data_IF_958209255129
#
_entry.id   IF_958209255129
#
_cell.length_a   1.000
_cell.length_b   1.000
_cell.length_c   1.000
_cell.angle_alpha   90.00
_cell.angle_beta   90.00
_cell.angle_gamma   90.00
#
_symmetry.space_group_name_H-M   'P 1'
#
loop_
_entity.id
_entity.type
_entity.pdbx_description
1 polymer ?
#
# COMPACT_ATOMS: atom_id res chain seq x y z
N UNK A 1 -5.01 4.82 -19.31
CA UNK A 1 -5.48 5.98 -19.59
C UNK A 1 -6.68 6.38 -17.66
N UNK A 2 -6.72 5.35 -17.52
CA UNK A 2 -7.75 5.20 -16.33
C UNK A 2 -7.14 5.85 -15.02
N UNK A 3 -5.73 5.76 -14.80
CA UNK A 3 -5.25 5.74 -13.01
C UNK A 3 -5.25 6.84 -12.42
N UNK A 4 -6.04 7.41 -11.84
CA UNK A 4 -6.23 8.86 -10.83
C UNK A 4 -7.78 9.16 -11.28
N UNK A 5 -8.86 8.21 -11.76
CA UNK A 5 -9.90 8.80 -11.99
C UNK A 5 -10.94 8.15 -11.44
N UNK A 6 -12.30 8.60 -10.89
CA UNK A 6 -13.03 8.29 -10.32
C UNK A 6 -13.91 6.57 -11.25
N UNK A 7 -14.67 5.72 -10.42
CA UNK A 7 -15.15 4.87 -10.96
C UNK A 7 -15.86 5.37 -11.55
N UNK A 8 -17.45 6.52 -11.76
CA UNK A 8 -17.97 7.21 -12.35
C UNK A 8 -17.25 7.74 -13.85
N UNK A 9 -16.30 8.45 -13.17
CA UNK A 9 -15.56 9.02 -14.75
C UNK A 9 -14.89 8.07 -15.79
N UNK A 10 -14.46 6.67 -14.70
CA UNK A 10 -13.70 5.52 -15.81
C UNK A 10 -15.59 5.21 -16.88
N UNK A 11 -16.62 4.99 -16.30
CA UNK A 11 -17.54 4.40 -16.76
C UNK A 11 -17.95 5.54 -17.72
N UNK A 12 -17.72 7.09 -17.56
CA UNK A 12 -17.96 7.99 -18.77
C UNK A 12 -17.18 7.84 -20.22
N UNK A 13 -15.89 7.66 -19.49
CA UNK A 13 -14.84 7.36 -20.97
C UNK A 13 -15.11 6.12 -21.45
N UNK A 14 -15.53 5.02 -20.88
CA UNK A 14 -15.58 3.46 -21.42
C UNK A 14 -16.70 3.90 -22.71
N UNK A 15 -17.64 4.29 -22.12
CA UNK A 15 -19.31 4.96 -23.27
C UNK A 15 -18.78 5.57 -24.28
N UNK A 16 -18.01 6.66 -24.47
CA UNK A 16 -17.26 7.10 -24.89
C UNK A 16 -16.24 7.08 -25.77
N UNK A 17 -15.47 6.15 -25.47
CA UNK A 17 -14.26 4.86 -25.95
C UNK A 17 -15.27 4.24 -27.20
N UNK A 18 -16.39 3.16 -26.73
CA UNK A 18 -17.69 2.56 -26.98
C UNK A 18 -18.28 3.52 -28.30
N UNK A 19 -18.51 4.74 -28.40
CA UNK A 19 -19.48 5.26 -28.88
C UNK A 19 -18.28 5.59 -30.28
N UNK A 20 -17.13 5.81 -29.81
CA UNK A 20 -16.34 6.41 -31.12
C UNK A 20 -16.47 5.21 -32.11
N UNK A 21 -15.89 3.95 -30.97
CA UNK A 21 -15.60 2.57 -31.87
C UNK A 21 -16.61 2.33 -33.05
N UNK A 22 -17.80 2.48 -32.37
CA UNK A 22 -19.11 2.01 -33.14
C UNK A 22 -19.33 3.52 -34.03
N UNK A 23 -18.85 4.16 -34.71
CA UNK A 23 -18.96 5.10 -35.59
C UNK A 23 -17.96 4.89 -36.50
N UNK A 24 -17.01 3.66 -36.57
CA UNK A 24 -16.08 2.99 -37.44
C UNK A 24 -14.47 3.68 -37.31
N UNK A 25 -14.35 4.42 -35.88
CA UNK A 25 -12.90 4.44 -34.92
C UNK A 25 -12.15 3.51 -35.00
N UNK A 26 -11.32 3.22 -34.63
CA UNK A 26 -10.22 2.33 -34.38
C UNK A 26 -9.78 2.76 -33.17
N UNK A 27 -9.75 2.32 -32.13
CA UNK A 27 -9.52 2.83 -30.66
C UNK A 27 -8.42 1.93 -30.25
N UNK A 28 -6.79 2.42 -30.22
CA UNK A 28 -5.90 1.63 -29.52
C UNK A 28 -5.76 1.31 -28.08
N UNK A 29 -6.36 0.72 -27.24
CA UNK A 29 -6.19 1.13 -25.21
C UNK A 29 -4.66 0.64 -24.97
N UNK A 30 -4.21 1.06 -24.69
CA UNK A 30 -3.05 0.71 -23.64
C UNK A 30 -3.50 0.73 -22.09
N UNK A 31 -3.37 -0.38 -21.54
CA UNK A 31 -3.61 -0.78 -19.57
C UNK A 31 -2.90 -1.88 -19.88
N UNK A 32 -2.90 -2.00 -18.39
CA UNK A 32 -2.22 -3.13 -17.40
C UNK A 32 -2.83 -3.74 -16.83
N UNK A 33 -4.62 -2.90 -16.67
CA UNK A 33 -5.70 -3.86 -15.77
C UNK A 33 -6.32 -4.25 -16.68
N UNK A 34 -6.67 -5.54 -16.17
CA UNK A 34 -6.98 -6.69 -17.19
C UNK A 34 -8.71 -6.73 -17.54
N UNK A 35 -9.47 -6.18 -16.31
CA UNK A 35 -10.59 -5.74 -16.00
C UNK A 35 -11.17 -4.40 -16.88
N UNK A 36 -10.29 -3.52 -17.41
CA UNK A 36 -10.59 -2.71 -18.21
C UNK A 36 -10.23 -3.28 -19.63
N UNK A 37 -8.98 -3.96 -19.69
CA UNK A 37 -9.63 -4.66 -21.31
C UNK A 37 -10.21 -6.08 -21.44
N UNK A 38 -10.22 -6.42 -20.70
CA UNK A 38 -11.95 -7.47 -20.78
C UNK A 38 -13.27 -6.88 -21.30
N UNK A 39 -13.24 -5.48 -20.48
CA UNK A 39 -14.88 -4.79 -20.48
C UNK A 39 -14.61 -4.15 -22.13
N UNK A 40 -13.59 -3.66 -22.08
CA UNK A 40 -13.57 -2.70 -23.38
C UNK A 40 -13.06 -2.61 -24.57
N UNK A 41 -12.30 -4.00 -24.98
CA UNK A 41 -11.32 -4.50 -25.76
C UNK A 41 -12.26 -6.12 -26.69
N UNK A 42 -12.12 -5.53 -28.10
CA UNK A 42 -12.59 -7.09 -28.61
C UNK A 42 -11.28 -7.73 -29.70
N UNK A 43 -10.00 -7.10 -29.00
CA UNK A 43 -9.02 -7.89 -29.28
C UNK A 43 -7.66 -7.34 -28.58
N UNK A 44 -6.70 -8.24 -27.86
CA UNK A 44 -5.53 -7.99 -26.81
C UNK A 44 -4.36 -8.43 -27.45
N UNK A 45 -3.70 -7.77 -27.58
CA UNK A 45 -2.06 -8.29 -28.08
C UNK A 45 -1.15 -8.08 -26.68
N UNK A 46 -0.78 -9.21 -25.95
CA UNK A 46 0.18 -8.97 -24.75
C UNK A 46 1.48 -8.53 -25.16
N UNK A 47 2.05 -7.46 -24.49
CA UNK A 47 3.83 -7.75 -25.16
C UNK A 47 4.46 -7.68 -23.68
N UNK A 48 5.35 -8.16 -23.95
CA UNK A 48 6.36 -8.45 -23.08
C UNK A 48 7.59 -8.42 -23.25
N UNK A 49 8.52 -7.76 -22.71
CA UNK A 49 9.86 -6.89 -22.98
C UNK A 49 10.62 -6.67 -24.63
N UNK A 50 9.36 -5.90 -24.92
CA UNK A 50 9.32 -5.14 -25.99
C UNK A 50 9.07 -6.10 -27.30
N UNK A 51 8.31 -7.20 -26.81
CA UNK A 51 8.22 -8.64 -27.99
C UNK A 51 6.63 -8.58 -27.74
N UNK A 52 5.79 -9.13 -28.70
CA UNK A 52 4.38 -9.92 -28.84
C UNK A 52 4.84 -10.87 -28.09
N UNK A 53 3.81 -11.24 -26.62
CA UNK A 53 4.34 -12.74 -26.07
C UNK A 53 2.87 -13.51 -26.49
N UNK A 54 1.41 -13.13 -27.36
CA UNK A 54 0.53 -13.49 -27.61
C UNK A 54 -0.38 -12.47 -28.50
N UNK A 55 -1.59 -13.40 -28.92
CA UNK A 55 -2.70 -12.57 -29.11
C UNK A 55 -3.73 -12.98 -28.74
N UNK A 56 -4.59 -12.65 -28.34
CA UNK A 56 -6.22 -13.40 -27.24
C UNK A 56 -7.20 -12.36 -27.88
N UNK A 57 -8.68 -13.30 -28.31
CA UNK A 57 -10.10 -12.70 -28.59
C UNK A 57 -10.92 -12.72 -27.30
N UNK A 58 -12.28 -12.63 -27.33
CA UNK A 58 -13.17 -13.06 -26.42
C UNK A 58 -13.61 -13.78 -26.78
N UNK A 59 -14.09 -15.20 -25.40
CA UNK A 59 -13.95 -15.04 -24.00
C UNK A 59 -12.56 -15.10 -23.63
N UNK A 60 -12.50 -14.56 -22.83
CA UNK A 60 -11.59 -13.48 -22.58
C UNK A 60 -11.04 -14.51 -20.74
N UNK A 61 -10.08 -15.40 -20.71
CA UNK A 61 -9.24 -15.89 -19.63
C UNK A 61 -8.34 -15.14 -18.91
N UNK A 62 -8.54 -14.43 -17.74
CA UNK A 62 -7.59 -13.64 -16.74
C UNK A 62 -6.05 -14.63 -16.75
N UNK A 63 -6.27 -15.62 -16.47
CA UNK A 63 -5.11 -16.34 -16.16
C UNK A 63 -4.00 -16.72 -17.14
N UNK A 64 -4.98 -16.89 -18.07
CA UNK A 64 -3.99 -16.81 -19.60
C UNK A 64 -3.20 -15.39 -20.07
N UNK A 65 -3.85 -13.98 -19.64
CA UNK A 65 -3.15 -12.90 -19.60
C UNK A 65 -2.09 -12.75 -18.61
N UNK A 66 -2.03 -13.14 -17.56
CA UNK A 66 -1.38 -13.12 -16.37
C UNK A 66 0.00 -14.20 -17.20
N UNK A 67 -0.55 -15.21 -17.44
CA UNK A 67 0.89 -15.87 -18.25
C UNK A 67 1.49 -15.91 -19.24
N UNK A 68 0.74 -15.30 -20.22
CA UNK A 68 1.40 -14.41 -21.08
C UNK A 68 2.38 -13.23 -20.98
N UNK A 69 2.06 -12.21 -19.79
CA UNK A 69 2.47 -11.10 -19.21
C UNK A 69 3.96 -11.59 -18.73
N UNK A 70 3.88 -12.49 -17.96
CA UNK A 70 4.47 -12.73 -16.50
C UNK A 70 5.66 -13.76 -17.23
N UNK A 71 5.14 -14.90 -18.05
CA UNK A 71 5.68 -16.46 -18.50
C UNK A 71 6.02 -17.31 -17.24
N UNK A 72 4.79 -17.26 -16.36
CA UNK A 72 4.80 -18.00 -15.15
C UNK A 72 3.49 -17.57 -14.73
N UNK A 73 2.88 -18.85 -13.77
CA UNK A 73 1.71 -18.81 -13.27
C UNK A 73 1.66 -17.48 -12.03
N UNK A 74 0.88 -16.97 -11.02
CA UNK A 74 1.39 -15.88 -10.38
C UNK A 74 0.73 -16.22 -8.93
N UNK A 75 0.70 -17.08 -8.37
CA UNK A 75 -0.22 -17.54 -7.45
C UNK A 75 -0.17 -16.31 -6.33
N UNK A 76 -1.30 -16.16 -5.78
CA UNK A 76 -1.59 -14.48 -5.24
C UNK A 76 -1.87 -15.47 -3.69
N UNK A 77 -0.78 -15.96 -3.44
CA UNK A 77 -0.75 -16.90 -2.40
C UNK A 77 -2.20 -16.70 -1.50
N UNK A 78 -2.48 -17.90 -0.67
CA UNK A 78 -3.47 -17.81 0.07
C UNK A 78 -2.80 -17.50 1.58
N UNK A 79 -3.40 -16.75 2.70
CA UNK A 79 -3.06 -16.25 3.23
C UNK A 79 -3.02 -17.34 4.91
N UNK A 80 -1.96 -17.85 4.82
CA UNK A 80 -1.97 -18.57 5.82
C UNK A 80 -0.76 -17.88 6.86
N UNK A 81 -1.05 -17.15 8.03
CA UNK A 81 -0.73 -16.70 9.06
C UNK A 81 -0.34 -17.52 10.05
N UNK A 82 1.06 -17.89 10.50
CA UNK A 82 1.23 -18.57 11.30
C UNK A 82 1.98 -17.82 12.29
N UNK A 83 1.81 -16.76 12.84
CA UNK A 83 1.47 -15.65 13.62
C UNK A 83 0.64 -15.68 14.79
N UNK A 84 1.07 -15.59 16.25
CA UNK A 84 0.17 -15.22 16.97
C UNK A 84 -0.83 -14.40 17.42
N UNK A 85 -1.98 -14.70 17.50
CA UNK A 85 -3.32 -13.55 17.74
C UNK A 85 -2.97 -12.85 18.47
N UNK A 86 -2.05 -12.53 18.75
CA UNK A 86 -1.87 -11.25 20.08
C UNK A 86 -1.44 -9.72 19.23
N UNK A 87 -2.04 -8.91 19.90
CA UNK A 87 -2.11 -7.48 19.85
C UNK A 87 -0.45 -6.79 19.42
N UNK A 88 -0.24 -6.41 18.63
CA UNK A 88 0.84 -5.45 18.83
C UNK A 88 0.97 -3.90 19.06
N UNK A 89 -0.37 -3.56 18.31
CA UNK A 89 -0.39 -1.80 18.64
C UNK A 89 -2.20 -1.39 18.76
N UNK A 90 -2.18 -1.36 19.96
CA UNK A 90 -3.78 -0.76 19.67
C UNK A 90 -3.77 0.63 20.67
N UNK A 91 -5.21 1.22 19.96
CA UNK A 91 -5.03 2.80 19.75
C UNK A 91 -6.58 2.90 20.80
N UNK A 92 -6.40 3.78 21.95
CA UNK A 92 -7.50 3.47 22.26
C UNK A 92 -8.42 5.22 22.28
N UNK A 93 -9.63 5.28 21.99
CA UNK A 93 -10.03 6.90 21.73
C UNK A 93 -8.89 7.76 21.19
N UNK A 94 -8.59 7.72 20.00
CA UNK A 94 -7.62 8.22 18.99
C UNK A 94 -8.54 9.33 18.73
N UNK A 95 -7.74 11.06 18.89
CA UNK A 95 -7.85 11.64 17.69
C UNK A 95 -6.64 12.47 17.05
N UNK A 96 -6.27 12.66 16.14
CA UNK A 96 -5.43 13.54 15.55
C UNK A 96 -5.69 14.54 14.41
N UNK A 97 -5.29 15.65 14.01
CA UNK A 97 -5.96 16.49 13.55
C UNK A 97 -4.50 17.35 12.59
N UNK A 98 -4.92 17.86 11.66
CA UNK A 98 -4.17 19.49 11.05
C UNK A 98 -4.57 20.16 10.59
N UNK A 99 -4.54 21.24 9.87
CA UNK A 99 -5.15 22.77 10.05
C UNK A 99 -6.51 22.11 9.06
N UNK A 100 -6.58 21.58 8.23
CA UNK A 100 -7.58 20.90 6.92
C UNK A 100 -8.59 19.88 7.80
N UNK A 101 -7.95 18.97 8.32
CA UNK A 101 -8.97 17.44 9.13
C UNK A 101 -8.76 16.99 10.27
N UNK A 102 -9.45 17.05 11.27
CA UNK A 102 -9.49 16.40 12.39
C UNK A 102 -10.22 14.85 12.32
N UNK A 103 -9.56 13.87 12.31
CA UNK A 103 -9.66 12.20 13.01
C UNK A 103 -10.22 12.00 14.45
N UNK A 104 -10.96 11.50 14.55
CA UNK A 104 -12.09 11.35 16.21
C UNK A 104 -12.34 10.14 16.57
N UNK A 105 -12.14 9.70 17.91
CA UNK A 105 -12.35 8.55 18.42
C UNK A 105 -11.89 7.31 18.20
N UNK A 106 -10.78 7.06 17.59
CA UNK A 106 -10.44 5.75 16.82
C UNK A 106 -9.87 4.70 18.14
N UNK A 107 -10.86 3.63 17.92
CA UNK A 107 -10.12 2.17 18.09
C UNK A 107 -9.64 1.15 17.34
N UNK A 108 -8.61 0.94 17.81
CA UNK A 108 -8.20 -0.44 17.04
C UNK A 108 -7.12 -0.78 17.70
N UNK A 109 -6.99 -2.20 17.52
CA UNK A 109 -6.51 -3.31 17.79
C UNK A 109 -5.60 -3.91 16.05
N UNK A 110 -3.83 -3.79 16.41
CA UNK A 110 -3.38 -4.62 14.81
C UNK A 110 -2.90 -5.99 15.48
N UNK A 111 -3.07 -6.57 15.03
CA UNK A 111 -2.68 -8.10 15.38
C UNK A 111 -1.35 -8.08 14.56
N UNK A 112 -0.16 -9.30 14.88
CA UNK A 112 0.90 -9.69 14.52
C UNK A 112 0.55 -10.05 13.22
N UNK A 113 1.40 -9.62 12.40
CA UNK A 113 0.91 -10.71 10.98
C UNK A 113 -0.52 -9.87 9.90
N UNK A 114 -0.70 -8.77 10.67
CA UNK A 114 -1.90 -8.47 10.08
C UNK A 114 -1.63 -7.83 9.09
N UNK A 115 -2.91 -7.52 7.68
CA UNK A 115 -2.82 -6.60 7.09
C UNK A 115 -4.16 -5.93 6.95
N UNK A 116 -3.99 -4.64 7.07
CA UNK A 116 -4.92 -3.35 7.36
C UNK A 116 -4.64 -2.47 6.12
N UNK A 117 -6.08 -2.39 5.44
CA UNK A 117 -6.03 -1.22 4.41
C UNK A 117 -6.59 -0.08 4.41
N UNK A 118 -6.29 0.73 4.03
CA UNK A 118 -7.18 2.40 4.80
C UNK A 118 -7.59 2.66 3.42
N UNK A 119 -9.25 2.80 2.83
CA UNK A 119 -9.41 3.45 1.98
C UNK A 119 -10.43 4.60 1.97
N UNK A 120 -10.75 5.11 1.00
CA UNK A 120 -11.19 6.75 1.11
C UNK A 120 -10.24 7.73 0.25
N UNK A 121 -11.24 8.86 -0.20
CA UNK A 121 -10.49 9.73 -0.90
C UNK A 121 -9.46 10.46 -0.56
N UNK A 122 -8.51 11.08 -1.53
CA UNK A 122 -7.18 11.31 -1.29
C UNK A 122 -7.37 13.17 -0.39
N UNK A 123 -6.37 12.44 0.74
CA UNK A 123 -6.98 14.15 1.71
C UNK A 123 -8.22 13.43 2.46
N UNK A 124 -8.73 12.42 2.87
CA UNK A 124 -9.66 11.97 3.84
C UNK A 124 -9.24 11.57 5.12
N UNK A 125 -7.66 11.42 5.30
CA UNK A 125 -7.55 11.50 7.05
C UNK A 125 -6.16 10.06 6.58
N UNK A 126 -6.53 9.38 5.68
CA UNK A 126 -5.38 8.21 6.21
C UNK A 126 -3.88 8.58 5.90
N UNK A 127 -3.43 9.42 5.29
CA UNK A 127 -1.92 9.66 5.75
C UNK A 127 -1.61 10.61 7.27
N UNK A 128 -2.58 11.19 7.56
CA UNK A 128 -2.81 11.75 9.53
C UNK A 128 -2.85 10.49 9.73
N UNK A 129 -3.58 9.40 9.95
CA UNK A 129 -3.15 8.21 10.62
C UNK A 129 -2.16 7.47 10.17
N UNK A 130 -1.74 7.26 9.28
CA UNK A 130 -0.25 6.60 9.17
C UNK A 130 0.89 7.50 9.72
N UNK A 131 0.89 9.00 9.78
CA UNK A 131 1.99 9.54 9.95
C UNK A 131 1.60 9.89 11.99
N UNK A 132 0.67 9.36 12.19
CA UNK A 132 0.39 9.40 13.42
C UNK A 132 0.75 8.34 14.37
N UNK A 133 0.59 6.81 13.57
CA UNK A 133 1.37 6.04 13.84
C UNK A 133 2.77 5.86 14.00
N UNK A 134 3.49 6.78 13.19
CA UNK A 134 4.80 6.65 13.33
C UNK A 134 5.52 7.43 14.34
N UNK A 135 4.45 8.44 14.95
CA UNK A 135 4.96 9.77 15.87
C UNK A 135 5.72 10.71 15.01
N UNK A 136 5.12 10.89 13.66
CA UNK A 136 5.81 12.06 13.14
C UNK A 136 4.65 13.17 13.30
N UNK A 137 3.02 12.96 13.55
CA UNK A 137 2.49 13.54 14.15
C UNK A 137 1.64 13.03 15.72
N UNK A 138 1.67 13.88 16.45
CA UNK A 138 1.61 13.73 17.55
C UNK A 138 -0.21 13.62 18.01
N UNK A 139 -0.94 12.58 18.95
CA UNK A 139 -2.24 12.88 18.73
C UNK A 139 -2.74 13.93 19.80
N UNK A 140 -3.99 14.11 19.40
CA UNK A 140 -4.71 15.45 20.63
C UNK A 140 -5.58 14.46 21.69
N UNK A 141 -5.80 13.68 20.88
CA UNK A 141 -6.44 12.80 22.86
C UNK A 141 -6.51 11.62 22.14
N UNK A 142 -6.53 10.49 23.36
CA UNK A 142 -6.12 9.17 23.41
C UNK A 142 -4.78 8.60 23.91
N UNK A 143 -4.93 7.20 23.53
CA UNK A 143 -3.26 6.42 23.88
C UNK A 143 -3.03 5.40 22.48
N UNK A 144 -1.97 5.38 22.50
CA UNK A 144 -1.10 4.76 21.42
C UNK A 144 -0.46 3.90 22.44
N UNK A 145 -0.53 2.19 22.27
CA UNK A 145 0.52 1.57 22.73
C UNK A 145 0.77 0.61 21.42
N UNK A 146 2.28 0.19 21.93
CA UNK A 146 2.58 -0.64 20.94
C UNK A 146 3.41 -2.06 22.01
N UNK A 147 3.40 -3.15 21.41
CA UNK A 147 4.02 -4.27 22.90
C UNK A 147 3.34 -3.61 24.40
N UNK A 148 2.20 -3.36 24.81
CA UNK A 148 1.69 -3.09 25.86
C UNK A 148 2.40 -1.86 26.38
N UNK A 149 3.12 -0.95 25.80
CA UNK A 149 3.56 -0.16 25.86
C UNK A 149 3.76 1.29 26.01
N UNK A 150 3.19 2.16 26.28
CA UNK A 150 2.44 3.19 26.27
C UNK A 150 3.80 4.17 25.12
N UNK A 151 3.06 4.60 24.03
CA UNK A 151 3.92 5.18 22.66
C UNK A 151 3.17 6.56 22.81
N UNK A 152 2.35 7.29 23.21
CA UNK A 152 1.29 8.44 23.05
C UNK A 152 2.51 9.82 23.22
N UNK A 153 2.81 10.59 21.93
CA UNK A 153 3.01 11.45 21.60
C UNK A 153 5.15 11.37 21.87
N UNK A 154 5.47 10.41 21.97
CA UNK A 154 6.89 9.87 21.35
C UNK A 154 7.13 9.96 20.29
N UNK A 155 8.48 10.84 20.06
CA UNK A 155 8.87 10.99 18.74
C UNK A 155 9.37 10.11 17.97
N UNK A 156 9.52 10.24 16.51
CA UNK A 156 9.29 8.96 15.56
C UNK A 156 10.59 8.17 15.67
N UNK A 157 11.73 8.67 16.32
CA UNK A 157 12.75 7.35 16.32
C UNK A 157 12.18 6.79 17.65
N UNK A 158 11.77 7.10 18.31
CA UNK A 158 11.10 5.84 19.89
C UNK A 158 10.30 5.06 18.64
N UNK A 159 9.55 5.12 17.97
CA UNK A 159 8.66 3.99 17.06
C UNK A 159 9.88 2.82 16.34
N UNK A 160 10.63 3.95 15.61
CA UNK A 160 11.44 3.22 14.75
C UNK A 160 12.01 2.42 15.56
N UNK A 161 12.28 2.48 16.82
CA UNK A 161 13.79 2.08 18.00
C UNK A 161 12.00 0.91 18.53
N UNK A 162 11.09 0.81 17.95
CA UNK A 162 10.34 -0.67 18.05
C UNK A 162 9.90 -1.17 17.15
N UNK A 163 10.36 -0.89 16.04
CA UNK A 163 10.22 -1.46 14.89
C UNK A 163 9.02 -1.19 14.09
N UNK A 164 8.80 0.07 13.88
CA UNK A 164 8.11 0.53 13.13
C UNK A 164 8.57 1.22 12.11
N UNK A 165 8.27 0.84 10.82
CA UNK A 165 9.15 1.17 9.76
C UNK A 165 8.06 2.37 8.89
N UNK A 166 8.22 2.97 8.22
CA UNK A 166 7.38 4.30 6.92
C UNK A 166 8.02 4.43 5.75
N UNK A 167 6.93 4.31 4.82
CA UNK A 167 7.25 4.67 3.49
C UNK A 167 5.89 5.00 2.71
N UNK A 168 6.69 6.24 2.28
CA UNK A 168 5.75 7.54 1.86
C UNK A 168 5.57 7.39 0.51
N UNK A 169 4.50 7.65 -0.08
CA UNK A 169 4.41 7.85 -1.59
C UNK A 169 5.07 8.77 -2.49
N UNK A 170 5.48 9.89 -1.65
CA UNK A 170 6.85 10.85 -2.52
C UNK A 170 8.01 10.24 -2.16
N UNK A 171 8.22 9.68 -3.06
CA UNK A 171 9.66 8.42 -3.00
C UNK A 171 10.98 9.48 -3.34
N UNK A 172 11.25 10.60 -3.90
CA UNK A 172 11.99 11.37 -4.20
C UNK A 172 12.08 12.89 -3.16
N UNK A 173 11.03 13.02 -2.56
CA UNK A 173 10.76 13.91 -1.56
C UNK A 173 10.56 14.03 -0.04
N UNK A 174 10.16 12.60 0.16
CA UNK A 174 10.16 12.11 1.97
C UNK A 174 10.56 10.85 2.23
N UNK A 175 11.19 9.82 1.37
CA UNK A 175 11.81 8.34 1.09
C UNK A 175 13.02 8.37 0.69
N UNK A 176 13.56 8.78 -0.27
CA UNK A 176 15.09 8.95 -0.74
C UNK A 176 15.39 10.33 -0.54
N UNK A 177 16.90 10.51 -0.99
CA UNK A 177 17.44 12.14 -0.57
C UNK A 177 17.89 12.14 -2.06
N UNK A 178 17.60 12.74 -3.10
CA UNK A 178 18.34 12.66 -4.18
C UNK A 178 19.68 13.58 -4.12
N UNK A 179 20.65 13.46 -4.97
CA UNK A 179 21.69 13.21 -5.14
C UNK A 179 22.84 12.46 -4.24
N UNK A 180 21.75 11.58 -3.34
CA UNK A 180 22.59 10.48 -2.80
C UNK A 180 22.87 9.10 -4.11
N UNK A 181 23.55 8.34 -3.74
CA UNK A 181 23.73 7.07 -4.37
C UNK A 181 23.40 6.29 -3.76
N UNK A 182 22.45 4.67 -4.63
CA UNK A 182 22.54 4.21 -3.96
C UNK A 182 23.20 3.76 -2.24
N UNK A 183 24.36 3.40 -2.53
CA UNK A 183 25.33 2.98 -1.35
C UNK A 183 25.10 3.87 -0.44
N UNK A 184 25.05 5.32 -0.69
CA UNK A 184 24.91 5.88 0.72
C UNK A 184 23.61 5.66 1.33
N UNK A 185 22.21 5.21 0.69
CA UNK A 185 21.01 5.58 0.97
C UNK A 185 21.09 4.04 1.76
N UNK A 186 21.93 3.05 1.77
CA UNK A 186 22.03 1.93 2.34
C UNK A 186 22.96 2.04 4.04
N UNK A 187 23.93 2.91 3.67
CA UNK A 187 24.24 2.86 5.00
C UNK A 187 23.53 3.99 5.69
N UNK A 188 22.96 4.97 5.52
CA UNK A 188 22.23 5.67 6.30
C UNK A 188 21.01 4.73 7.03
N UNK A 189 20.90 3.98 6.32
CA UNK A 189 19.39 2.79 6.76
C UNK A 189 19.58 2.07 8.09
N UNK A 190 21.06 1.34 8.05
CA UNK A 190 21.24 1.01 9.01
C UNK A 190 22.06 1.54 10.36
N UNK A 191 22.02 0.85 11.61
CA UNK A 191 22.33 1.24 12.80
C UNK A 191 23.81 1.34 13.11
N UNK A 192 24.42 3.17 13.07
CA UNK A 192 25.72 2.99 12.78
C UNK A 192 26.12 3.10 14.84
N UNK A 193 26.87 1.79 15.38
CA UNK A 193 27.25 2.91 16.77
C UNK A 193 28.42 3.28 16.71
N UNK A 194 29.03 3.13 15.35
CA UNK A 194 30.85 3.14 15.08
C UNK A 194 30.84 5.26 15.01
N UNK A 195 31.89 5.44 14.95
CA UNK A 195 32.40 7.20 14.79
C UNK A 195 32.39 7.20 13.53
N UNK A 196 32.68 6.46 12.75
CA UNK A 196 33.51 6.16 11.31
C UNK A 196 32.70 5.22 10.25
N UNK A 197 32.03 5.33 9.31
CA UNK A 197 31.44 4.62 8.30
C UNK A 197 32.49 3.90 7.35
N UNK A 198 32.19 2.87 7.67
CA UNK A 198 32.92 1.41 7.24
C UNK A 198 32.73 1.39 5.30
N UNK A 199 33.18 2.47 4.37
CA UNK A 199 32.67 1.91 2.88
C UNK A 199 32.82 0.74 2.29
N UNK A 200 33.66 0.01 2.68
CA UNK A 200 33.68 -1.46 2.24
C UNK A 200 32.22 -2.03 2.75
N UNK A 201 32.70 -2.33 4.16
CA UNK A 201 30.85 -2.36 4.34
C UNK A 201 29.66 -1.99 3.41
N UNK A 202 29.66 -0.80 3.49
CA UNK A 202 28.85 -0.31 2.85
C UNK A 202 28.12 -0.43 1.23
N UNK A 203 29.52 -1.00 0.72
CA UNK A 203 29.18 -1.10 -0.88
C UNK A 203 28.50 -3.03 -0.52
N UNK A 204 29.25 -3.56 -0.20
CA UNK A 204 28.65 -5.16 0.16
C UNK A 204 27.53 -5.47 0.36
N UNK A 205 26.81 -4.42 1.51
CA UNK A 205 25.71 -4.13 1.74
C UNK A 205 24.60 -3.95 0.57
N UNK A 206 25.45 -2.95 0.09
CA UNK A 206 24.50 -2.41 -1.44
C UNK A 206 24.53 -3.64 -2.03
N UNK A 207 25.28 -3.93 -2.47
CA UNK A 207 25.56 -5.12 -3.80
C UNK A 207 24.67 -6.17 -3.08
N UNK A 208 24.67 -6.98 -1.93
CA UNK A 208 23.15 -7.38 -1.66
C UNK A 208 21.90 -6.85 -1.74
N UNK A 209 21.46 -6.00 -1.17
CA UNK A 209 20.34 -5.42 -1.81
C UNK A 209 19.94 -5.52 -2.92
N UNK A 210 20.67 -4.91 -4.01
CA UNK A 210 20.60 -4.95 -4.90
C UNK A 210 20.35 -5.75 -5.57
N UNK A 211 21.15 -7.65 -5.40
CA UNK A 211 20.93 -8.54 -5.56
C UNK A 211 19.63 -8.91 -5.45
N UNK A 212 19.08 -8.54 -3.78
CA UNK A 212 17.81 -9.19 -3.14
C UNK A 212 17.26 -8.68 -3.35
N UNK A 213 16.62 -7.72 -4.10
CA UNK A 213 15.88 -6.62 -4.57
C UNK A 213 15.38 -6.66 -5.92
N UNK A 214 16.47 -7.08 -6.49
CA UNK A 214 16.80 -6.57 -8.15
C UNK A 214 16.48 -5.34 -8.65
N UNK A 215 17.27 -4.93 -8.11
CA UNK A 215 17.47 -3.42 -8.27
C UNK A 215 18.44 -3.04 -9.44
N UNK A 216 17.64 -2.52 -10.98
CA UNK A 216 18.59 -2.22 -11.81
C UNK A 216 19.12 -0.91 -11.87
N UNK A 217 20.11 -1.10 -11.04
CA UNK A 217 21.62 -0.19 -11.16
C UNK A 217 22.45 -0.72 -10.52
N UNK A 218 23.70 -0.03 -9.62
CA UNK A 218 25.22 -0.06 -9.15
C UNK A 218 25.30 1.05 -8.26
N UNK A 219 25.76 0.30 -7.12
CA UNK A 219 26.78 0.92 -6.12
C UNK A 219 26.31 2.40 -6.19
N UNK A 220 27.14 3.26 -7.23
CA UNK A 220 27.11 4.83 -7.54
C UNK A 220 26.30 5.29 -7.94
N UNK A 221 25.12 4.04 -8.17
CA UNK A 221 23.95 4.76 -9.38
C UNK A 221 23.23 5.94 -7.87
N UNK A 222 23.03 7.30 -8.67
CA UNK A 222 22.27 8.39 -8.18
C UNK A 222 20.57 7.58 -8.02
N UNK A 223 20.13 8.02 -6.58
CA UNK A 223 18.54 7.49 -6.79
C UNK A 223 17.55 8.03 -8.15
N UNK A 224 17.74 9.47 -8.35
CA UNK A 224 16.82 10.10 -8.98
C UNK A 224 17.41 9.57 -10.85
N UNK A 225 18.12 8.70 -10.91
CA UNK A 225 18.49 8.45 -12.35
C UNK A 225 18.06 6.80 -12.43
N UNK A 226 17.64 6.03 -11.42
CA UNK A 226 16.22 4.89 -11.56
C UNK A 226 15.01 5.06 -11.85
N UNK A 227 14.68 4.58 -12.68
CA UNK A 227 12.86 4.03 -13.02
C UNK A 227 12.18 4.08 -11.50
N UNK A 228 11.15 4.46 -11.57
CA UNK A 228 9.95 4.62 -10.74
C UNK A 228 9.74 3.10 -9.93
N UNK A 229 9.76 2.21 -10.11
CA UNK A 229 9.59 0.64 -9.77
C UNK A 229 11.20 0.25 -9.05
N UNK A 230 12.51 0.93 -9.87
CA UNK A 230 13.50 0.66 -9.49
C UNK A 230 13.41 1.50 -7.83
N UNK A 231 13.10 2.82 -7.74
CA UNK A 231 13.37 3.56 -7.05
C UNK A 231 12.21 2.71 -5.81
N UNK A 232 11.19 2.50 -6.37
CA UNK A 232 10.41 1.92 -5.01
C UNK A 232 11.26 0.23 -4.22
N UNK A 233 12.02 -0.03 -5.74
CA UNK A 233 12.62 -1.51 -5.04
C UNK A 233 13.04 -0.94 -3.61
N UNK A 234 14.05 0.04 -4.33
CA UNK A 234 15.02 1.02 -3.49
C UNK A 234 14.44 1.10 -2.05
N UNK A 235 13.48 1.82 -1.82
CA UNK A 235 12.44 2.14 -0.92
C UNK A 235 12.28 1.39 0.10
N UNK A 236 12.17 0.00 -0.81
CA UNK A 236 11.68 -0.88 0.39
C UNK A 236 12.70 -1.72 0.67
N UNK A 237 14.12 -2.16 0.12
CA UNK A 237 15.13 -2.46 0.17
C UNK A 237 15.82 -1.91 1.33
N UNK A 238 15.42 -0.42 2.05
CA UNK A 238 16.23 0.44 3.04
C UNK A 238 14.70 -0.39 4.17
N UNK A 239 14.07 -0.96 4.12
CA UNK A 239 13.32 -1.86 5.23
C UNK A 239 14.29 -2.62 6.16
N UNK A 240 14.61 -2.43 7.18
CA UNK A 240 15.12 -3.39 8.11
C UNK A 240 14.57 -4.51 8.37
N UNK A 241 15.47 -5.76 9.00
CA UNK A 241 14.86 -7.17 8.59
C UNK A 241 14.16 -7.61 9.43
N UNK A 242 14.64 -6.60 11.04
CA UNK A 242 13.39 -7.40 12.26
C UNK A 242 12.15 -5.61 12.41
N UNK A 243 11.02 -5.61 11.49
CA UNK A 243 10.06 -4.82 11.85
C UNK A 243 8.56 -5.97 12.47
N UNK A 244 8.05 -4.88 13.14
CA UNK A 244 7.14 -5.28 13.73
C UNK A 244 5.45 -4.55 13.03
N UNK A 245 5.83 -3.31 13.02
CA UNK A 245 4.30 -2.53 12.31
C UNK A 245 5.80 -1.69 10.92
N UNK A 246 4.92 -2.44 9.50
CA UNK A 246 5.10 -1.54 8.52
C UNK A 246 3.72 -0.88 7.64
N UNK A 247 4.46 0.84 7.95
CA UNK A 247 3.25 1.69 7.28
C UNK A 247 2.94 2.17 5.56
N UNK A 248 2.70 2.04 4.88
CA UNK A 248 3.18 2.14 3.71
C UNK A 248 1.82 3.18 3.25
N UNK A 249 2.42 4.30 2.11
CA UNK A 249 1.52 5.15 1.06
C UNK A 249 1.79 4.89 0.22
N UNK A 250 0.51 4.06 -0.54
CA UNK A 250 0.74 3.85 -1.98
C UNK A 250 1.84 2.80 -2.75
N UNK A 251 2.08 2.15 -1.66
CA UNK A 251 2.85 0.59 -2.00
C UNK A 251 3.22 0.34 -3.76
N UNK A 252 1.97 0.71 -4.54
CA UNK A 252 2.37 -0.24 -5.80
C UNK A 252 1.79 0.75 -6.91
N UNK A 253 1.90 2.47 -6.52
CA UNK A 253 1.45 3.24 -7.36
C UNK A 253 2.43 3.89 -8.62
N UNK A 254 2.02 3.50 -9.52
CA UNK A 254 2.78 4.36 -10.99
C UNK A 254 3.79 2.82 -11.09
N UNK A 255 3.58 1.45 -10.91
CA UNK A 255 4.03 0.26 -11.31
C UNK A 255 3.36 -0.36 -12.42
N UNK A 256 4.18 -1.43 -13.05
CA UNK A 256 3.33 -1.87 -13.81
C UNK A 256 3.10 -3.67 -12.94
N UNK A 257 2.38 -4.31 -13.66
CA UNK A 257 1.99 -5.46 -12.66
C UNK A 257 2.61 -5.90 -12.02
N UNK A 258 4.05 -6.74 -12.61
CA UNK A 258 4.89 -7.34 -11.83
C UNK A 258 5.64 -6.99 -11.00
N UNK A 259 5.95 -5.60 -11.12
CA UNK A 259 6.72 -4.61 -9.97
C UNK A 259 5.43 -5.13 -8.68
N UNK A 260 4.24 -5.08 -9.29
CA UNK A 260 3.42 -4.83 -7.64
C UNK A 260 3.00 -6.08 -7.26
N UNK A 261 3.10 -7.13 -8.06
CA UNK A 261 2.85 -8.50 -7.64
C UNK A 261 4.20 -8.71 -6.85
N UNK A 262 5.59 -8.89 -7.14
CA UNK A 262 6.47 -8.40 -6.38
C UNK A 262 6.69 -8.17 -5.14
N UNK A 263 6.04 -6.77 -5.27
CA UNK A 263 6.70 -6.03 -3.68
C UNK A 263 5.87 -6.13 -2.66
N UNK A 264 4.43 -6.61 -3.48
CA UNK A 264 3.41 -7.64 -2.34
C UNK A 264 3.92 -8.83 -1.84
N UNK A 265 4.29 -9.66 -3.02
CA UNK A 265 5.33 -10.76 -2.29
C UNK A 265 6.02 -10.37 -1.10
N UNK A 266 7.09 -9.72 -1.51
CA UNK A 266 8.11 -9.27 -0.75
C UNK A 266 7.65 -8.52 0.79
N UNK A 267 6.44 -7.68 0.98
CA UNK A 267 5.42 -7.37 2.03
C UNK A 267 4.95 -8.79 2.77
N UNK A 268 4.26 -9.58 1.90
CA UNK A 268 3.62 -11.21 2.22
C UNK A 268 5.15 -11.90 3.24
N UNK A 269 5.95 -11.91 2.54
CA UNK A 269 7.45 -12.40 3.78
C UNK A 269 6.96 -11.63 5.33
N UNK A 270 7.48 -10.16 4.98
CA UNK A 270 7.69 -9.87 6.39
C UNK A 270 6.06 -9.97 7.09
N UNK A 271 5.12 -10.46 6.81
CA UNK A 271 3.96 -10.43 7.46
C UNK A 271 3.73 -12.23 7.92
N UNK A 272 4.71 -13.28 7.49
CA UNK A 272 4.74 -14.32 7.63
C UNK A 272 6.00 -14.33 9.14
N UNK A 273 6.74 -13.36 8.73
CA UNK A 273 7.71 -12.83 10.06
C UNK A 273 7.05 -12.50 11.12
N UNK A 274 5.62 -12.39 11.10
CA UNK A 274 4.85 -11.86 12.52
C UNK A 274 4.82 -10.13 11.95
N UNK A 275 5.63 -9.31 10.95
CA UNK A 275 4.78 -7.61 10.97
C UNK A 275 3.42 -7.49 10.72
N UNK A 276 3.28 -6.68 11.28
CA UNK A 276 1.75 -5.90 10.41
C UNK A 276 2.03 -4.86 9.18
N UNK A 277 1.46 -4.70 8.62
CA UNK A 277 1.57 -3.92 7.38
C UNK A 277 -0.04 -3.36 7.65
N UNK A 278 -0.03 -1.94 7.57
CA UNK A 278 -1.17 -0.70 7.71
C UNK A 278 -0.66 0.26 6.05
N UNK A 279 -1.36 -0.02 5.31
CA UNK A 279 -1.18 0.72 3.99
C UNK A 279 -2.72 1.81 3.82
N UNK A 280 -2.42 2.32 2.78
CA UNK A 280 -3.40 3.37 1.16
C UNK A 280 -3.12 3.26 0.20
N UNK A 281 -3.60 2.65 -0.36
CA UNK A 281 -4.27 2.60 -1.80
C UNK A 281 -4.91 3.73 -2.74
N UNK A 282 -4.92 3.90 -3.88
CA UNK A 282 -6.23 4.21 -4.60
C UNK A 282 -6.73 3.29 -5.94
N UNK A 283 -6.35 2.47 -5.23
CA UNK A 283 -6.85 1.37 -6.25
C UNK A 283 -7.46 -0.26 -4.83
N UNK A 284 -8.83 -0.04 -5.18
CA UNK A 284 -9.55 -0.61 -4.32
C UNK A 284 -9.66 -1.92 -4.28
N UNK A 285 -9.00 -2.40 -5.65
CA UNK A 285 -9.24 -3.87 -5.62
C UNK A 285 -7.42 -4.48 -5.12
N UNK A 286 -6.49 -3.73 -4.91
CA UNK A 286 -5.10 -3.61 -4.11
C UNK A 286 -5.76 -3.92 -2.91
N UNK A 287 -6.93 -3.20 -2.48
CA UNK A 287 -7.09 -2.79 -0.80
C UNK A 287 -7.49 -3.88 -0.36
N UNK A 288 -8.85 -4.45 -1.64
CA UNK A 288 -9.30 -6.01 -0.86
C UNK A 288 -8.49 -7.25 -1.26
N UNK A 289 -7.92 -7.17 -2.09
CA UNK A 289 -6.68 -8.17 -2.58
C UNK A 289 -6.21 -8.59 -1.38
N UNK A 290 -5.42 -7.53 -0.66
CA UNK A 290 -4.18 -7.69 0.32
C UNK A 290 -4.33 -7.28 1.55
N UNK A 291 -5.42 -6.88 2.10
CA UNK A 291 -5.80 -6.71 3.33
C UNK A 291 -6.62 -8.12 3.97
N UNK A 292 -6.35 -7.94 5.57
CA UNK A 292 -7.46 -8.97 6.19
C UNK A 292 -8.52 -8.21 6.85
N UNK A 293 -8.10 -7.06 7.01
CA UNK A 293 -9.61 -5.56 7.38
C UNK A 293 -9.17 -4.39 6.69
N UNK A 294 -10.16 -3.59 6.54
CA UNK A 294 -10.06 -2.72 5.57
C UNK A 294 -10.56 -1.35 7.02
N UNK A 295 -10.17 -0.17 6.80
CA UNK A 295 -11.03 0.80 7.44
C UNK A 295 -11.16 2.08 6.24
N UNK A 296 -12.43 2.30 6.28
CA UNK A 296 -13.02 3.43 5.40
C UNK A 296 -12.57 4.84 6.12
N UNK A 297 -12.32 5.86 5.47
CA UNK A 297 -12.26 7.24 5.97
C UNK A 297 -13.01 7.96 5.08
N UNK A 298 -13.97 8.82 5.70
CA UNK A 298 -15.08 9.81 4.87
C UNK A 298 -14.82 11.12 5.92
N UNK A 299 -14.81 12.27 5.83
CA UNK A 299 -15.20 13.80 6.18
C UNK A 299 -14.34 13.87 7.72
N UNK A 300 -13.31 13.07 8.22
CA UNK A 300 -12.57 13.26 9.70
C UNK A 300 -13.51 11.83 10.37
N UNK A 301 -14.36 10.97 9.30
CA UNK A 301 -14.93 9.86 10.01
C UNK A 301 -13.72 8.82 9.58
N UNK A 302 -13.62 7.66 10.99
CA UNK A 302 -13.05 6.63 10.41
C UNK A 302 -14.20 4.80 10.59
N UNK A 303 -14.35 4.22 10.07
CA UNK A 303 -14.98 3.12 10.21
C UNK A 303 -14.68 2.27 10.83
N UNK A 304 -15.81 1.55 11.59
CA UNK A 304 -15.25 0.02 12.37
C UNK A 304 -13.98 -0.35 10.96
N UNK A 305 -13.29 -1.83 11.76
CA UNK A 305 -12.54 -2.96 10.42
C UNK A 305 -13.38 -3.62 10.04
N UNK A 306 -13.32 -3.56 8.90
CA UNK A 306 -14.42 -4.40 7.80
C UNK A 306 -13.59 -5.38 7.43
N UNK A 307 -14.31 -6.62 7.32
CA UNK A 307 -13.60 -7.80 6.55
C UNK A 307 -13.54 -7.96 5.14
N UNK A 308 -12.23 -7.80 4.89
CA UNK A 308 -12.18 -7.74 3.16
C UNK A 308 -12.72 -9.06 2.54
N UNK A 309 -12.64 -9.75 2.89
CA UNK A 309 -13.09 -11.30 2.56
C UNK A 309 -14.42 -11.31 2.22
N UNK A 310 -15.31 -10.02 2.59
CA UNK A 310 -16.72 -10.08 2.74
C UNK A 310 -17.34 -8.91 2.08
N UNK A 311 -16.28 -8.01 2.02
CA UNK A 311 -16.29 -6.79 1.18
C UNK A 311 -16.16 -6.73 -0.57
N UNK A 312 -16.70 -6.05 -1.09
CA UNK A 312 -16.87 -5.91 -2.89
C UNK A 312 -16.46 -4.29 -2.64
N UNK A 313 -15.63 -3.75 -4.22
CA UNK A 313 -15.62 -2.96 -4.30
C UNK A 313 -16.47 -1.41 -4.43
N UNK A 314 -17.74 -2.30 -4.50
CA UNK A 314 -18.97 -1.03 -4.66
C UNK A 314 -19.23 -0.59 -3.53
N UNK A 315 -19.04 -1.48 -2.62
CA UNK A 315 -19.12 -1.25 -0.57
C UNK A 315 -18.73 -0.22 -0.30
N UNK A 316 -17.59 -0.80 -0.67
CA UNK A 316 -15.94 0.63 -0.26
C UNK A 316 -16.07 1.93 -1.15
N UNK A 317 -16.86 1.72 -2.30
CA UNK A 317 -17.21 2.83 -3.22
C UNK A 317 -18.52 3.57 -2.18
N UNK A 318 -19.02 3.56 -1.93
CA UNK A 318 -20.15 3.79 -1.46
C UNK A 318 -20.05 4.25 -0.22
N UNK A 319 -19.52 3.71 0.60
CA UNK A 319 -18.78 4.19 2.08
C UNK A 319 -17.73 5.54 1.83
N UNK A 320 -16.81 5.71 0.79
CA UNK A 320 -16.38 6.36 0.32
C UNK A 320 -16.95 7.70 0.16
N UNK A 321 -18.09 7.50 -0.62
CA UNK A 321 -19.00 8.43 -1.35
C UNK A 321 -19.87 8.96 -0.43
N UNK A 322 -19.80 8.35 1.42
CA UNK A 322 -20.59 9.19 2.13
C UNK A 322 -21.54 8.08 2.62
N UNK A 323 -21.75 7.23 2.11
CA UNK A 323 -22.89 6.24 1.94
C UNK A 323 -22.99 5.13 2.85
N UNK A 324 -24.34 4.64 3.83
CA UNK A 324 -24.25 3.30 4.65
C UNK A 324 -23.37 3.85 6.26
N UNK A 325 -22.82 4.98 6.73
CA UNK A 325 -22.29 5.60 7.81
C UNK A 325 -23.35 5.64 8.83
N UNK A 326 -24.91 5.72 8.72
CA UNK A 326 -25.79 5.44 9.58
C UNK A 326 -25.59 3.92 10.13
N UNK A 327 -25.29 2.92 9.73
CA UNK A 327 -25.38 1.91 10.20
C UNK A 327 -24.06 1.48 11.61
N UNK A 328 -22.66 2.23 11.22
CA UNK A 328 -22.23 2.34 12.11
C UNK A 328 -21.94 3.01 13.35
N UNK A 329 -23.13 4.15 13.05
CA UNK A 329 -23.36 4.85 14.27
C UNK A 329 -24.15 4.29 15.43
N UNK A 330 -25.32 3.65 14.66
CA UNK A 330 -26.41 2.35 15.06
C UNK A 330 -25.44 1.34 15.93
N UNK A 331 -24.15 0.77 15.80
CA UNK A 331 -23.46 -0.65 16.21
C UNK A 331 -22.81 0.57 17.51
N UNK A 332 -22.19 1.33 17.01
CA UNK A 332 -21.48 1.87 18.55
C UNK A 332 -22.28 2.19 19.74
N UNK A 333 -23.44 2.86 19.17
CA UNK A 333 -24.63 3.15 20.44
C UNK A 333 -25.25 1.85 21.04
N UNK A 334 -25.22 0.79 20.29
CA UNK A 334 -26.00 -0.55 20.98
C UNK A 334 -24.48 -1.10 21.65
N UNK A 335 -23.41 -0.68 21.61
CA UNK A 335 -22.23 -1.38 22.25
C UNK A 335 -21.52 -0.27 23.44
N UNK A 336 -22.44 1.01 23.75
CA UNK A 336 -22.36 2.32 24.58
C UNK A 336 -23.55 1.57 26.10
N UNK A 337 -24.67 1.29 25.34
CA UNK A 337 -25.44 0.67 26.79
C UNK A 337 -24.69 -0.56 27.85
N UNK A 338 -24.64 -0.06 28.92
CA UNK A 338 -24.49 -1.10 30.22
C UNK A 338 -24.50 -2.22 30.30
N UNK A 339 -24.74 -3.60 29.82
CA UNK A 339 -25.33 -4.90 30.29
C UNK A 339 -25.53 -4.19 31.63
N UNK A 340 -27.43 -4.33 31.46
CA UNK A 340 -28.28 -4.48 33.20
C UNK A 340 -27.58 -5.68 33.61
#
# INVERSE_FOLDING_TARGET
PTTGISANQKEKLFATLVKLANQGLTVLFVSHKLEEVEQLCNRVVVFRQGQVAGEVLPPYNTAEFVYMMFGKSVDVGAKETHCTQTSYTRLENIGVEDYRLQLKGINLEIKSGEVIGLAGMEGSGQRLFLRMLTGLMRPVNGKIFLDEKDFTGKPYHAFQKAGVAYLPAARLEEGLIQGMTLTEHFILSEEHSELFIDQKKGITLTEQRIGEYFIKGHNESLIEQLSGGNQQRALLALLRRKLNLILLEHPTRGLDIESAIWIWSKLKERCKDCASIVFTSSDLDEIIQYSDRILVFFGGLVSPPIDARTTTVDELGQLIGGKGWNSFEKVAADVSKPSN
#
